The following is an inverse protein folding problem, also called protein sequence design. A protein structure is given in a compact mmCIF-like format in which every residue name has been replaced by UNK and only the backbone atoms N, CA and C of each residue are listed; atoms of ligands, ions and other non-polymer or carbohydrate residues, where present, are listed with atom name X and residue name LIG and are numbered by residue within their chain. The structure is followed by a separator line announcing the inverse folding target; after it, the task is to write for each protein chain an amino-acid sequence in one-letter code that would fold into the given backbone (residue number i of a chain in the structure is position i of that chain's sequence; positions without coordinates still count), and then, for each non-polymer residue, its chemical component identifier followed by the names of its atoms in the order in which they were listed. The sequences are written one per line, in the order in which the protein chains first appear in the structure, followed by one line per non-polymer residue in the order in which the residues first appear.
data_IF_248548401432
#
_entry.id   IF_248548401432
#
_cell.length_a   1.000
_cell.length_b   1.000
_cell.length_c   1.000
_cell.angle_alpha   90.00
_cell.angle_beta   90.00
_cell.angle_gamma   90.00
#
_symmetry.space_group_name_H-M   'P 1'
#
loop_
_entity.id
_entity.type
_entity.pdbx_description
1 polymer ?
#
# COMPACT_ATOMS: atom_id res chain seq x y z
N UNK A 1 27.25 8.67 15.00
CA UNK A 1 25.78 9.45 14.56
C UNK A 1 24.96 8.07 15.21
N UNK A 2 24.20 8.33 16.37
CA UNK A 2 22.92 7.78 16.68
C UNK A 2 21.93 8.53 15.49
N UNK A 3 21.25 7.28 15.27
CA UNK A 3 19.71 8.14 14.41
C UNK A 3 18.84 7.36 15.48
N UNK A 4 18.18 7.88 16.17
CA UNK A 4 17.26 7.72 17.44
C UNK A 4 16.39 7.44 15.95
N UNK A 5 15.50 6.31 15.72
CA UNK A 5 14.54 5.56 15.40
C UNK A 5 13.64 5.81 16.71
N UNK A 6 12.77 7.20 17.21
CA UNK A 6 11.77 6.81 17.82
C UNK A 6 10.91 7.25 17.46
N UNK A 7 10.10 6.00 16.44
CA UNK A 7 8.64 5.96 15.84
C UNK A 7 8.30 5.86 17.05
N UNK A 8 7.46 7.07 18.34
CA UNK A 8 6.62 6.91 19.45
C UNK A 8 5.28 7.07 18.18
N UNK A 9 4.76 6.14 17.56
CA UNK A 9 3.27 5.76 17.18
C UNK A 9 2.60 5.96 19.01
N UNK A 10 1.57 6.54 18.68
CA UNK A 10 0.61 7.11 19.85
C UNK A 10 -0.53 5.86 18.79
N UNK A 11 -0.48 4.20 19.56
CA UNK A 11 -0.91 3.19 19.07
C UNK A 11 -2.32 3.31 19.39
N UNK A 12 -2.85 3.82 18.88
CA UNK A 12 -4.47 4.31 19.07
C UNK A 12 -5.17 2.92 18.59
N UNK A 13 -5.63 2.49 19.22
CA UNK A 13 -6.31 0.73 18.99
C UNK A 13 -7.83 0.69 19.33
N UNK A 14 -8.10 -0.45 18.97
CA UNK A 14 -9.73 -0.69 19.46
C UNK A 14 -9.50 -1.76 20.51
N UNK A 15 -9.86 -1.08 21.67
CA UNK A 15 -9.87 -2.33 23.16
C UNK A 15 -10.99 -2.83 22.66
N UNK A 16 -10.84 -4.31 23.05
CA UNK A 16 -12.03 -4.92 23.16
C UNK A 16 -12.89 -5.16 23.86
N UNK A 17 -12.44 -4.57 25.52
CA UNK A 17 -13.43 -4.50 26.58
C UNK A 17 -13.94 -3.00 26.54
N UNK A 18 -13.44 -1.37 25.95
CA UNK A 18 -14.15 -0.46 25.76
C UNK A 18 -14.80 -0.12 24.28
N UNK A 19 -14.92 -1.16 23.19
CA UNK A 19 -15.14 -1.14 22.20
C UNK A 19 -15.06 0.43 21.12
N UNK A 20 -14.38 0.86 21.50
CA UNK A 20 -13.70 2.70 21.40
C UNK A 20 -12.62 2.61 20.99
N UNK A 21 -11.68 3.45 20.50
CA UNK A 21 -10.72 3.74 19.65
C UNK A 21 -10.05 4.40 20.95
N UNK A 22 -8.63 3.37 21.43
CA UNK A 22 -8.31 4.53 22.83
C UNK A 22 -6.30 4.12 22.81
N UNK A 23 -6.27 5.50 23.50
CA UNK A 23 -4.50 4.74 23.21
C UNK A 23 -4.17 3.66 24.22
N UNK A 24 -3.25 3.18 23.51
CA UNK A 24 -2.62 1.77 24.17
C UNK A 24 -1.27 2.10 24.55
N UNK A 25 -0.58 1.88 25.53
CA UNK A 25 0.52 1.55 25.97
C UNK A 25 1.09 0.70 25.32
N UNK A 26 2.38 0.18 24.41
CA UNK A 26 3.13 -0.87 24.43
C UNK A 26 3.87 -1.36 24.71
N UNK A 27 3.45 -2.59 25.37
CA UNK A 27 4.53 -3.20 26.33
C UNK A 27 5.57 -4.35 26.25
N UNK A 28 5.34 -4.70 24.72
CA UNK A 28 6.08 -5.39 24.40
C UNK A 28 5.92 -5.77 22.82
N UNK A 29 6.83 -5.50 21.61
CA UNK A 29 6.32 -6.42 20.34
C UNK A 29 7.26 -7.42 20.09
N UNK A 30 6.81 -8.58 19.44
CA UNK A 30 7.57 -9.67 19.48
C UNK A 30 7.50 -10.23 17.78
N UNK A 31 8.63 -9.95 17.60
CA UNK A 31 8.37 -10.47 15.88
C UNK A 31 8.13 -12.25 16.27
N UNK A 32 6.81 -12.25 14.89
CA UNK A 32 6.73 -13.64 14.56
C UNK A 32 6.36 -13.76 13.48
N UNK A 33 7.65 -14.97 12.65
CA UNK A 33 7.13 -14.80 10.95
C UNK A 33 7.48 -13.73 10.35
N UNK A 34 6.46 -13.42 9.85
CA UNK A 34 6.36 -12.31 8.95
C UNK A 34 5.96 -10.93 9.48
N UNK A 35 5.38 -11.18 10.87
CA UNK A 35 4.44 -10.05 11.43
C UNK A 35 4.98 -9.24 12.98
N UNK A 36 4.88 -8.44 13.88
CA UNK A 36 4.40 -8.49 14.57
C UNK A 36 3.18 -8.70 15.86
N UNK A 37 3.87 -9.81 17.47
CA UNK A 37 2.77 -9.25 17.98
C UNK A 37 3.11 -8.42 18.98
N UNK A 38 2.43 -7.66 19.38
CA UNK A 38 2.05 -5.84 19.81
C UNK A 38 1.44 -6.80 20.99
N UNK A 39 2.27 -6.37 22.54
CA UNK A 39 1.20 -6.60 23.72
C UNK A 39 1.29 -5.23 24.11
N UNK A 40 -0.38 -4.81 23.76
CA UNK A 40 -0.64 -3.43 24.45
C UNK A 40 -1.61 -3.21 25.56
N UNK A 41 -1.31 -2.32 26.59
CA UNK A 41 -2.09 -1.96 27.54
C UNK A 41 -2.88 -1.33 27.03
N UNK A 42 -4.41 -0.71 27.73
CA UNK A 42 -5.32 -0.17 27.28
C UNK A 42 -5.13 0.85 28.77
N UNK A 43 -4.76 2.13 28.43
CA UNK A 43 -4.65 3.21 29.26
C UNK A 43 -6.11 3.65 29.84
N UNK A 44 -7.24 3.39 29.47
CA UNK A 44 -8.56 3.84 29.81
C UNK A 44 -9.19 2.54 30.30
N UNK A 45 -8.95 0.83 30.75
CA UNK A 45 -9.36 0.26 31.41
C UNK A 45 -8.17 -0.57 31.71
N UNK A 46 -6.87 -0.16 31.41
CA UNK A 46 -5.81 -1.34 32.38
C UNK A 46 -5.60 -2.60 31.34
N UNK A 47 -6.60 -3.00 30.71
CA UNK A 47 -6.32 -4.32 29.83
C UNK A 47 -5.52 -4.72 29.24
N UNK A 48 -4.57 -5.50 29.21
CA UNK A 48 -3.02 -6.02 28.26
C UNK A 48 -4.08 -7.15 27.43
N UNK A 49 -3.85 -6.75 26.42
CA UNK A 49 -4.12 -7.88 24.85
C UNK A 49 -3.23 -7.62 24.05
N UNK A 50 -3.06 -8.64 22.83
CA UNK A 50 -2.43 -8.78 21.94
C UNK A 50 -2.85 -8.73 20.74
N UNK A 51 -1.79 -7.63 19.66
CA UNK A 51 -2.25 -7.02 18.52
C UNK A 51 -1.61 -7.59 17.58
N UNK A 52 -2.46 -8.62 16.79
CA UNK A 52 -1.24 -8.97 15.64
C UNK A 52 -1.13 -8.27 14.65
N UNK A 53 -0.13 -7.98 14.15
CA UNK A 53 0.26 -7.13 13.13
C UNK A 53 1.07 -7.70 12.02
N UNK A 54 0.30 -8.48 11.50
CA UNK A 54 0.55 -9.24 10.11
C UNK A 54 0.43 -8.29 8.41
N UNK A 55 1.51 -8.36 7.75
CA UNK A 55 1.62 -7.56 6.91
C UNK A 55 0.65 -8.74 6.03
N UNK A 56 -0.51 -8.14 4.81
CA UNK A 56 -1.19 -8.52 4.59
C UNK A 56 -0.35 -9.57 2.93
N UNK A 57 -0.61 -10.42 2.31
CA UNK A 57 0.34 -11.03 1.58
C UNK A 57 0.18 -10.37 0.41
N UNK A 58 1.36 -10.32 -0.24
CA UNK A 58 1.65 -10.06 -1.45
C UNK A 58 1.15 -11.12 -2.71
N UNK A 59 0.77 -10.42 -3.57
CA UNK A 59 0.23 -11.10 -4.59
C UNK A 59 1.02 -10.71 -5.99
N UNK A 60 1.94 -11.55 -6.96
CA UNK A 60 2.16 -11.56 -7.87
C UNK A 60 1.65 -11.09 -9.08
N UNK A 61 1.12 -9.72 -9.73
CA UNK A 61 0.15 -9.88 -10.72
C UNK A 61 1.02 -9.67 -12.39
N UNK A 62 0.72 -10.13 -13.10
CA UNK A 62 1.15 -10.30 -14.25
C UNK A 62 0.60 -8.78 -15.15
N UNK A 63 1.63 -8.01 -15.51
CA UNK A 63 0.77 -6.98 -16.31
C UNK A 63 2.12 -6.97 -18.01
N UNK A 64 1.55 -6.96 -18.41
CA UNK A 64 2.17 -6.23 -19.78
C UNK A 64 2.46 -4.67 -20.05
N UNK A 65 3.61 -4.46 -19.97
CA UNK A 65 4.03 -3.04 -19.84
C UNK A 65 4.26 -2.64 -21.73
N UNK A 66 3.43 -1.97 -21.92
CA UNK A 66 4.16 -1.00 -23.53
C UNK A 66 4.37 0.48 -23.19
N UNK A 67 5.58 0.89 -23.63
CA UNK A 67 6.14 2.04 -24.22
C UNK A 67 5.72 2.45 -25.56
N UNK A 68 5.22 1.47 -26.02
CA UNK A 68 4.68 1.67 -27.23
C UNK A 68 5.52 1.64 -28.86
N UNK A 69 6.89 1.56 -28.65
CA UNK A 69 7.71 0.84 -28.97
C UNK A 69 7.43 -0.29 -28.94
N UNK A 70 8.38 -0.76 -27.75
CA UNK A 70 8.06 -2.36 -27.20
C UNK A 70 7.31 -2.66 -26.08
N UNK A 71 6.72 -3.67 -26.20
CA UNK A 71 6.11 -4.33 -24.82
C UNK A 71 6.81 -5.68 -24.19
N UNK A 72 6.68 -5.50 -22.99
CA UNK A 72 7.45 -6.46 -21.92
C UNK A 72 5.93 -6.62 -21.03
N UNK A 73 6.73 -8.10 -20.30
CA UNK A 73 5.66 -8.75 -18.80
C UNK A 73 6.40 -8.33 -18.05
N UNK A 74 6.10 -7.64 -16.99
CA UNK A 74 6.56 -7.18 -16.05
C UNK A 74 5.26 -8.20 -14.95
N UNK A 75 5.61 -8.66 -13.57
CA UNK A 75 5.46 -8.90 -12.50
C UNK A 75 5.60 -7.94 -11.55
N UNK A 76 4.05 -7.59 -11.18
CA UNK A 76 4.14 -6.31 -9.82
C UNK A 76 3.36 -6.89 -8.66
N UNK A 77 4.12 -6.75 -7.87
CA UNK A 77 4.13 -7.13 -6.45
C UNK A 77 2.32 -6.14 -5.50
N UNK A 78 1.72 -6.57 -5.69
CA UNK A 78 0.51 -5.66 -5.01
C UNK A 78 0.01 -6.66 -4.04
N UNK A 79 -0.40 -5.79 -2.84
CA UNK A 79 -1.41 -6.47 -1.80
C UNK A 79 -2.66 -7.42 -2.56
N UNK A 80 -2.82 -8.35 -1.61
CA UNK A 80 -3.90 -8.80 -1.97
C UNK A 80 -5.12 -8.29 -1.59
N UNK A 81 -5.35 -7.81 -1.50
CA UNK A 81 -6.71 -6.75 -0.39
C UNK A 81 -6.85 -5.71 -1.24
N UNK A 82 -5.57 -4.81 -2.31
CA UNK A 82 -5.66 -3.72 -3.04
C UNK A 82 -6.68 -4.39 -4.29
N UNK A 83 -7.19 -3.20 -4.82
CA UNK A 83 -7.69 -2.66 -5.77
C UNK A 83 -7.64 -1.92 -6.79
N UNK A 84 -7.38 -2.98 -7.58
CA UNK A 84 -7.10 -2.25 -8.95
C UNK A 84 -7.35 -1.27 -9.84
N UNK A 85 -8.17 -0.81 -10.44
CA UNK A 85 -8.80 0.00 -11.38
C UNK A 85 -7.96 0.65 -12.62
N UNK A 86 -8.76 0.60 -13.68
CA UNK A 86 -8.41 1.27 -15.00
C UNK A 86 -8.32 2.58 -15.14
N UNK A 87 -6.89 2.80 -15.07
CA UNK A 87 -6.84 4.19 -15.28
C UNK A 87 -5.72 4.97 -14.05
N UNK A 88 -5.60 3.28 -13.04
CA UNK A 88 -4.53 3.46 -12.01
C UNK A 88 -3.23 4.01 -12.91
N UNK A 89 -2.44 4.63 -11.88
CA UNK A 89 -1.02 4.39 -11.92
C UNK A 89 -0.10 4.48 -11.13
N UNK A 90 1.16 3.46 -11.56
CA UNK A 90 2.04 2.93 -10.54
C UNK A 90 3.05 2.73 -11.20
N UNK A 91 4.38 2.66 -10.20
CA UNK A 91 5.60 2.78 -10.52
C UNK A 91 6.06 1.36 -10.38
N UNK A 92 6.70 1.14 -11.92
CA UNK A 92 7.89 -0.20 -12.30
C UNK A 92 8.79 0.39 -12.86
N UNK A 93 9.83 -0.24 -12.55
CA UNK A 93 11.42 -0.33 -13.29
C UNK A 93 11.79 1.41 -13.48
N UNK A 94 11.37 2.23 -12.12
CA UNK A 94 11.91 3.80 -12.08
C UNK A 94 10.65 4.36 -13.21
N UNK A 95 10.15 3.92 -13.74
CA UNK A 95 9.26 4.86 -14.50
C UNK A 95 7.54 4.69 -14.01
N UNK A 96 6.99 5.00 -14.24
CA UNK A 96 5.09 5.36 -13.94
C UNK A 96 4.35 4.84 -15.29
N UNK A 97 3.39 4.00 -15.09
CA UNK A 97 2.05 2.89 -15.66
C UNK A 97 1.32 3.67 -14.92
N UNK A 98 0.16 3.81 -16.43
CA UNK A 98 -1.15 4.14 -16.19
C UNK A 98 -1.94 2.59 -17.12
N UNK A 99 -2.63 2.11 -15.90
CA UNK A 99 -3.45 0.50 -16.21
C UNK A 99 -4.87 0.89 -17.45
N UNK A 100 -4.30 0.18 -18.64
CA UNK A 100 -5.64 0.64 -19.55
C UNK A 100 -6.11 -0.45 -19.81
N UNK A 101 -6.16 -1.70 -19.15
CA UNK A 101 -6.90 -2.60 -19.39
C UNK A 101 -6.77 -3.65 -18.06
N UNK A 102 -7.81 -4.67 -17.37
CA UNK A 102 -7.48 -5.76 -16.59
C UNK A 102 -7.98 -6.51 -17.01
N UNK A 103 -7.79 -7.88 -17.04
CA UNK A 103 -8.50 -9.02 -17.08
C UNK A 103 -7.89 -9.67 -16.39
N UNK A 104 -9.70 -10.50 -15.57
CA UNK A 104 -9.56 -11.53 -14.55
C UNK A 104 -9.89 -12.95 -14.88
N UNK A 105 -10.39 -13.57 -13.68
CA UNK A 105 -10.65 -14.91 -13.99
C UNK A 105 -11.88 -15.20 -15.43
N UNK A 106 -12.79 -14.61 -15.41
CA UNK A 106 -13.82 -13.77 -16.18
C UNK A 106 -12.97 -13.46 -17.66
N UNK A 107 -13.57 -14.22 -18.70
CA UNK A 107 -13.19 -13.64 -19.87
C UNK A 107 -13.84 -12.20 -20.86
N UNK A 108 -13.95 -11.48 -19.45
CA UNK A 108 -14.41 -10.05 -19.69
C UNK A 108 -13.47 -9.28 -19.15
N UNK A 109 -13.07 -7.99 -19.93
CA UNK A 109 -12.35 -7.16 -19.29
C UNK A 109 -13.47 -5.80 -18.17
N UNK A 110 -12.60 -6.19 -16.96
CA UNK A 110 -13.50 -4.97 -15.62
C UNK A 110 -12.63 -3.76 -15.48
N UNK A 111 -13.86 -3.46 -14.73
CA UNK A 111 -12.95 -1.40 -15.16
C UNK A 111 -12.27 -1.56 -13.83
N UNK A 112 -12.73 -2.36 -12.48
CA UNK A 112 -11.86 -2.84 -11.22
C UNK A 112 -12.21 -4.13 -10.76
N UNK A 113 -10.93 -4.32 -10.51
CA UNK A 113 -10.78 -5.68 -9.74
C UNK A 113 -9.57 -5.78 -8.62
N UNK A 114 -10.02 -6.75 -7.24
CA UNK A 114 -8.91 -6.86 -6.36
C UNK A 114 -8.00 -7.73 -7.20
N UNK A 115 -6.37 -7.46 -6.73
CA UNK A 115 -5.34 -7.76 -7.12
C UNK A 115 -5.28 -9.20 -7.25
N UNK A 116 -5.91 -9.90 -6.26
CA UNK A 116 -5.84 -11.22 -5.99
C UNK A 116 -6.68 -12.13 -7.29
N UNK A 117 -7.95 -11.44 -8.02
CA UNK A 117 -8.40 -11.70 -8.76
C UNK A 117 -7.90 -11.49 -10.18
N UNK A 118 -6.65 -10.63 -10.32
CA UNK A 118 -6.38 -10.13 -11.45
C UNK A 118 -5.47 -11.42 -12.21
N UNK A 119 -5.62 -12.41 -13.38
CA UNK A 119 -4.62 -12.80 -14.46
C UNK A 119 -3.76 -11.83 -14.96
N UNK A 120 -4.16 -10.96 -15.82
CA UNK A 120 -3.37 -10.47 -16.64
C UNK A 120 -3.56 -8.92 -16.60
N UNK A 121 -2.81 -7.97 -16.15
CA UNK A 121 -3.01 -6.53 -16.87
C UNK A 121 -2.01 -5.67 -17.94
N UNK A 122 -3.08 -4.73 -18.62
CA UNK A 122 -1.75 -4.18 -19.57
C UNK A 122 -1.95 -3.08 -18.81
N UNK A 123 -0.54 -2.16 -18.92
CA UNK A 123 -0.25 -0.59 -18.81
C UNK A 123 0.49 -0.32 -20.00
N UNK A 124 0.36 1.10 -20.17
CA UNK A 124 1.37 2.13 -20.52
C UNK A 124 1.62 2.73 -19.63
N UNK A 125 2.95 3.68 -20.67
CA UNK A 125 4.11 4.38 -19.74
C UNK A 125 3.19 5.64 -19.59
N UNK A 126 3.38 6.22 -18.31
CA UNK A 126 2.27 7.58 -17.87
C UNK A 126 3.30 8.35 -18.16
N UNK A 127 3.29 9.18 -19.11
CA UNK A 127 4.23 10.39 -19.30
C UNK A 127 4.36 11.20 -18.38
N UNK A 128 5.63 11.52 -17.31
CA UNK A 128 5.33 12.32 -16.71
C UNK A 128 5.20 13.53 -17.10
N UNK A 129 4.23 14.65 -16.95
CA UNK A 129 4.27 15.63 -17.16
C UNK A 129 5.53 16.59 -16.26
N UNK A 130 6.30 16.81 -16.60
CA UNK A 130 7.17 17.75 -15.82
C UNK A 130 6.55 18.88 -14.70
N UNK A 131 6.05 18.39 -13.26
CA UNK A 131 5.35 19.35 -12.24
C UNK A 131 6.93 20.28 -12.15
N UNK A 132 7.13 20.83 -13.12
CA UNK A 132 8.15 22.38 -13.19
C UNK A 132 7.18 23.02 -11.92
N UNK A 133 8.21 23.19 -10.97
CA UNK A 133 8.57 24.41 -9.23
C UNK A 133 7.43 25.82 -9.84
N UNK A 134 6.31 25.93 -10.08
CA UNK A 134 5.50 27.62 -9.71
C UNK A 134 5.27 27.76 -8.13
N UNK A 135 6.61 27.60 -7.47
CA UNK A 135 6.08 28.39 -6.16
C UNK A 135 6.75 29.29 -5.92
N UNK A 136 7.73 30.19 -6.65
CA UNK A 136 8.43 31.15 -6.80
C UNK A 136 7.31 32.44 -7.17
N UNK A 137 6.61 32.45 -7.69
CA UNK A 137 5.75 33.83 -8.46
C UNK A 137 4.80 34.50 -7.57
N UNK A 138 5.42 34.78 -5.99
CA UNK A 138 4.78 35.66 -4.99
C UNK A 138 5.89 36.18 -4.09
N UNK A 139 6.65 37.25 -4.67
CA UNK A 139 7.40 37.85 -3.69
C UNK A 139 7.70 39.24 -4.71
N UNK A 140 6.73 40.45 -4.47
CA UNK A 140 6.99 42.17 -4.67
C UNK A 140 8.48 42.30 -4.99
N UNK A 141 8.42 43.09 -6.45
CA UNK A 141 8.69 44.20 -6.61
C UNK A 141 8.63 44.69 -7.84
#
# INVERSE_FOLDING_TARGET
MRTEDEGEGDGSAICPDCSTSTSHEVLRRTQRGEGDDVLSRCVECGRVHTIEIRPPKAVAVMATLSDGSDSEAGNIEVDEDEVISVGDVFEHADALWEVTRIDGDASQPRDTLGASEIRAMWAREARQGRGEDDADRWREQ
#
